data_IF_597875293444
#
_entry.id   IF_597875293444
#
_cell.length_a   1.000
_cell.length_b   1.000
_cell.length_c   1.000
_cell.angle_alpha   90.00
_cell.angle_beta   90.00
_cell.angle_gamma   90.00
#
_symmetry.space_group_name_H-M   'P 1'
#
loop_
_entity.id
_entity.type
_entity.pdbx_description
1 polymer ?
#
# COMPACT_ATOMS: atom_id res chain seq x y z
N UNK A 1 22.65 -26.65 39.10
CA UNK A 1 21.13 -27.08 39.69
C UNK A 1 20.96 -25.47 39.90
N UNK A 2 21.36 -24.72 41.10
CA UNK A 2 21.19 -23.54 41.60
C UNK A 2 21.53 -22.03 40.91
N UNK A 3 22.46 -22.21 40.32
CA UNK A 3 22.77 -21.08 38.89
C UNK A 3 21.87 -21.29 37.86
N UNK A 4 21.38 -22.23 37.31
CA UNK A 4 20.10 -22.02 36.80
C UNK A 4 18.94 -21.70 36.94
N UNK A 5 18.96 -22.43 38.36
CA UNK A 5 17.94 -21.83 39.26
C UNK A 5 17.42 -20.61 39.66
N UNK A 6 18.61 -19.49 39.83
CA UNK A 6 18.62 -18.11 39.86
C UNK A 6 18.75 -17.45 38.23
N UNK A 7 19.34 -18.32 37.62
CA UNK A 7 18.37 -17.54 36.03
C UNK A 7 17.15 -17.64 35.67
N UNK A 8 16.33 -18.76 36.49
CA UNK A 8 14.71 -18.95 36.10
C UNK A 8 14.19 -17.88 37.50
N UNK A 9 14.46 -17.68 38.38
CA UNK A 9 14.04 -16.83 39.25
C UNK A 9 14.32 -15.47 39.22
N UNK A 10 15.81 -14.87 37.98
CA UNK A 10 15.74 -13.63 37.99
C UNK A 10 14.58 -12.96 37.08
N UNK A 11 14.48 -12.02 36.86
CA UNK A 11 13.45 -11.27 36.32
C UNK A 11 14.02 -10.32 35.14
N UNK A 12 14.06 -11.54 33.69
CA UNK A 12 14.90 -11.03 32.31
C UNK A 12 14.85 -9.97 32.19
N UNK A 13 15.26 -8.79 32.08
CA UNK A 13 14.86 -7.37 31.44
C UNK A 13 14.99 -7.62 29.76
N UNK A 14 14.00 -7.00 29.55
CA UNK A 14 13.89 -7.15 27.55
C UNK A 14 15.15 -6.25 27.00
N UNK A 15 16.31 -6.23 26.96
CA UNK A 15 17.48 -5.55 25.76
C UNK A 15 17.12 -5.19 24.81
N UNK A 16 18.21 -4.29 24.84
CA UNK A 16 18.09 -3.33 23.36
C UNK A 16 18.05 -4.38 22.51
N UNK A 17 19.42 -5.42 22.48
CA UNK A 17 19.93 -6.18 21.93
C UNK A 17 19.04 -6.82 21.18
N UNK A 18 18.19 -7.11 22.58
CA UNK A 18 17.09 -8.66 21.91
C UNK A 18 16.06 -7.44 20.68
N UNK A 19 15.78 -6.28 21.36
CA UNK A 19 14.92 -5.39 20.55
C UNK A 19 15.82 -4.65 18.84
N UNK A 20 16.73 -4.49 18.95
CA UNK A 20 17.70 -4.78 17.46
C UNK A 20 17.53 -6.11 16.64
N UNK A 21 17.73 -7.34 17.24
CA UNK A 21 17.51 -8.44 16.41
C UNK A 21 16.21 -8.76 16.03
N UNK A 22 15.21 -8.64 17.05
CA UNK A 22 13.42 -8.51 16.32
C UNK A 22 13.33 -7.82 15.22
N UNK A 23 13.56 -6.52 15.43
CA UNK A 23 13.56 -5.07 14.30
C UNK A 23 14.46 -5.65 13.04
N UNK A 24 15.60 -6.53 12.63
CA UNK A 24 16.51 -6.47 11.77
C UNK A 24 15.81 -6.00 10.17
N UNK A 25 14.26 -7.34 9.79
CA UNK A 25 13.73 -6.95 8.82
C UNK A 25 13.41 -5.64 8.34
N UNK A 26 12.71 -4.48 9.52
CA UNK A 26 11.81 -3.59 9.12
C UNK A 26 13.15 -2.62 9.34
N UNK A 27 14.64 -3.17 9.67
CA UNK A 27 15.55 -2.07 9.40
C UNK A 27 15.83 -1.85 8.38
N UNK A 28 16.27 -3.35 7.50
CA UNK A 28 16.74 -3.70 6.19
C UNK A 28 15.35 -2.48 5.56
N UNK A 29 14.14 -2.52 5.47
CA UNK A 29 13.68 -2.08 4.97
C UNK A 29 13.32 -0.68 4.62
N UNK A 30 13.71 0.01 5.62
CA UNK A 30 14.04 0.92 6.06
C UNK A 30 14.90 1.96 5.37
N UNK A 31 15.99 1.10 5.39
CA UNK A 31 17.18 1.82 4.78
C UNK A 31 17.24 1.74 2.90
N UNK A 32 16.16 0.99 2.47
CA UNK A 32 16.10 1.30 1.17
C UNK A 32 14.93 2.71 0.85
N UNK A 33 15.30 3.67 0.69
CA UNK A 33 14.73 4.78 0.00
C UNK A 33 13.59 4.35 -0.68
N UNK A 34 12.19 5.32 -0.05
CA UNK A 34 11.26 5.27 -1.03
C UNK A 34 10.74 6.41 -1.35
N UNK A 35 10.00 6.71 -2.44
CA UNK A 35 9.60 7.90 -3.17
C UNK A 35 8.57 9.17 -2.03
N UNK A 36 8.85 8.51 -0.48
CA UNK A 36 8.19 9.17 0.49
C UNK A 36 6.85 10.28 -0.01
N UNK A 37 6.09 9.32 -0.49
CA UNK A 37 4.44 9.91 -1.34
C UNK A 37 3.57 10.31 -0.06
N UNK A 38 3.66 9.70 0.99
CA UNK A 38 3.08 9.95 2.35
C UNK A 38 3.25 10.97 3.15
N UNK A 39 4.41 10.97 3.45
CA UNK A 39 4.64 12.04 4.20
C UNK A 39 4.19 13.75 3.68
N UNK A 40 4.36 13.50 1.89
CA UNK A 40 4.14 14.78 1.52
C UNK A 40 3.29 14.90 1.48
N UNK A 41 2.05 14.06 1.67
CA UNK A 41 0.15 14.01 1.12
C UNK A 41 0.20 14.81 2.48
N UNK A 42 0.56 14.00 3.96
CA UNK A 42 0.77 14.50 5.50
C UNK A 42 0.83 16.05 5.60
N UNK A 43 1.99 16.64 4.64
CA UNK A 43 2.15 17.84 4.71
C UNK A 43 1.17 19.02 3.58
N UNK A 44 1.02 18.03 2.58
CA UNK A 44 -0.24 19.17 1.37
C UNK A 44 -1.85 18.67 2.42
N UNK A 45 -1.88 17.93 3.47
CA UNK A 45 -3.07 18.09 3.22
C UNK A 45 -3.02 18.94 5.15
N UNK A 46 -2.19 19.09 5.54
CA UNK A 46 -1.88 20.04 6.82
C UNK A 46 -2.08 21.48 6.18
N UNK A 47 -1.90 21.65 5.11
CA UNK A 47 -2.02 23.15 4.97
C UNK A 47 -3.97 24.18 5.20
N UNK A 48 -4.34 22.23 5.02
CA UNK A 48 -5.59 22.51 5.38
C UNK A 48 -6.26 22.69 6.91
N UNK A 49 -5.55 21.77 7.36
CA UNK A 49 -5.73 20.54 8.52
C UNK A 49 -5.05 21.68 10.20
N UNK A 50 -3.98 22.57 9.41
CA UNK A 50 -3.35 23.65 10.23
C UNK A 50 -2.58 22.62 11.73
N UNK A 51 -2.56 21.40 12.36
CA UNK A 51 -2.10 20.65 12.56
C UNK A 51 -1.18 20.79 13.50
N UNK A 52 -0.63 21.07 14.72
CA UNK A 52 0.92 21.13 15.60
C UNK A 52 2.24 20.19 15.05
N UNK A 53 3.52 20.93 14.46
CA UNK A 53 4.16 20.26 14.46
C UNK A 53 4.58 18.38 15.17
N UNK A 54 4.48 18.57 16.59
CA UNK A 54 4.43 17.77 17.38
C UNK A 54 3.48 16.58 17.00
N UNK A 55 2.06 16.86 16.71
CA UNK A 55 1.41 15.38 15.73
C UNK A 55 1.39 14.82 14.78
N UNK A 56 1.84 16.31 14.27
CA UNK A 56 2.97 15.91 12.56
C UNK A 56 3.99 14.63 12.45
N UNK A 57 4.46 14.99 13.53
CA UNK A 57 5.79 13.96 13.50
C UNK A 57 5.89 12.75 14.25
N UNK A 58 4.70 12.66 15.05
CA UNK A 58 4.18 11.19 15.73
C UNK A 58 3.11 10.55 14.84
N UNK A 59 2.29 11.27 13.97
CA UNK A 59 1.39 10.55 12.96
C UNK A 59 2.05 10.29 11.98
N UNK A 60 2.96 10.92 11.01
CA UNK A 60 4.08 10.26 10.43
C UNK A 60 4.56 9.36 10.46
N UNK A 61 5.13 9.44 11.85
CA UNK A 61 6.08 8.22 12.14
C UNK A 61 5.44 7.19 12.64
N UNK A 62 4.42 6.99 12.56
CA UNK A 62 3.00 5.33 12.60
C UNK A 62 2.58 5.05 11.37
N UNK A 63 2.66 6.16 10.49
CA UNK A 63 1.84 5.69 8.86
C UNK A 63 3.42 5.20 8.19
N UNK A 64 4.64 5.79 8.79
CA UNK A 64 5.43 5.33 8.13
C UNK A 64 5.60 3.79 8.41
N UNK A 65 5.69 3.57 9.67
CA UNK A 65 5.62 2.09 10.19
C UNK A 65 4.69 1.32 9.96
N UNK A 66 3.70 1.73 10.04
CA UNK A 66 2.41 0.77 8.87
C UNK A 66 2.67 0.17 7.81
N UNK A 67 3.10 1.25 6.99
CA UNK A 67 3.40 1.35 5.68
C UNK A 67 4.45 0.35 5.16
N UNK A 68 5.78 0.62 6.23
CA UNK A 68 6.89 -0.47 5.32
C UNK A 68 6.70 -1.64 6.50
N UNK A 69 5.72 -2.19 7.66
CA UNK A 69 5.17 -3.56 7.83
C UNK A 69 4.50 -4.20 6.93
N UNK A 70 3.56 -3.36 6.26
CA UNK A 70 2.36 -3.78 5.26
C UNK A 70 3.44 -4.36 4.57
N UNK A 71 4.05 -3.71 3.69
CA UNK A 71 5.14 -3.94 2.65
C UNK A 71 5.92 -4.91 2.96
N UNK A 72 6.34 -5.96 4.10
CA UNK A 72 7.50 -6.90 4.54
C UNK A 72 5.76 -7.90 4.67
N UNK A 73 4.69 -7.80 4.83
CA UNK A 73 3.90 -8.85 4.57
C UNK A 73 2.93 -9.07 3.20
N UNK A 74 3.26 -8.08 2.76
CA UNK A 74 2.57 -7.86 1.30
C UNK A 74 3.40 -8.80 0.08
N UNK A 75 4.87 -8.35 0.59
CA UNK A 75 6.29 -9.50 -0.13
C UNK A 75 5.80 -10.23 0.14
N UNK A 76 5.58 -11.39 1.27
CA UNK A 76 5.63 -12.63 1.42
C UNK A 76 4.21 -13.33 1.29
N UNK A 77 3.03 -12.48 0.62
CA UNK A 77 1.92 -12.84 0.56
C UNK A 77 1.88 -13.27 -0.83
N UNK A 78 2.36 -11.97 -1.56
CA UNK A 78 2.86 -11.89 -3.14
C UNK A 78 4.02 -13.14 -3.63
N UNK A 79 4.82 -13.53 -2.96
CA UNK A 79 5.72 -14.37 -3.64
C UNK A 79 7.32 -13.24 -3.85
N UNK A 80 7.11 -12.32 -4.14
CA UNK A 80 8.27 -10.72 -4.40
C UNK A 80 9.30 -11.57 -4.47
N UNK A 81 9.70 -11.08 -5.37
CA UNK A 81 11.26 -11.25 -5.36
C UNK A 81 11.81 -10.17 -5.01
N UNK A 82 11.49 -9.08 -5.44
CA UNK A 82 12.74 -7.23 -5.13
C UNK A 82 12.04 -6.46 -4.88
N UNK A 83 12.13 -5.77 -3.64
CA UNK A 83 11.75 -4.19 -3.59
C UNK A 83 12.30 -3.53 -3.56
N UNK A 84 11.97 -2.03 -4.72
CA UNK A 84 12.66 -1.06 -4.63
C UNK A 84 13.89 -1.03 -5.40
N UNK A 85 14.10 -2.51 -5.97
CA UNK A 85 15.25 -2.61 -6.66
C UNK A 85 15.94 -3.43 -5.72
N UNK A 86 16.03 -3.84 -4.64
CA UNK A 86 16.69 -4.72 -3.83
C UNK A 86 15.98 -5.91 -3.17
N UNK A 87 16.57 -7.14 -2.69
CA UNK A 87 15.96 -8.03 -2.49
C UNK A 87 14.84 -7.91 -1.33
N UNK A 88 14.02 -8.71 -1.44
CA UNK A 88 12.53 -8.69 -0.08
C UNK A 88 13.34 -9.15 1.26
N UNK A 89 12.71 -8.69 2.56
CA UNK A 89 13.60 -8.90 3.71
C UNK A 89 12.96 -10.26 3.78
N UNK A 90 12.03 -11.05 3.21
CA UNK A 90 11.76 -12.69 3.92
C UNK A 90 12.44 -13.68 3.15
N UNK A 91 13.56 -12.85 2.02
CA UNK A 91 14.95 -13.58 1.14
C UNK A 91 15.92 -13.65 2.18
N UNK A 92 16.01 -12.91 2.60
CA UNK A 92 17.17 -12.73 3.97
C UNK A 92 17.26 -13.33 5.02
N UNK A 93 15.94 -12.64 5.54
CA UNK A 93 15.87 -13.03 7.35
C UNK A 93 15.09 -14.21 7.52
N UNK A 94 14.57 -14.90 6.34
CA UNK A 94 13.29 -16.22 6.50
C UNK A 94 12.06 -15.27 6.66
N UNK A 95 11.04 -15.68 6.40
CA UNK A 95 9.65 -15.93 6.12
C UNK A 95 9.18 -15.71 7.48
N UNK A 96 9.21 -16.50 8.45
CA UNK A 96 9.19 -16.65 10.00
C UNK A 96 9.52 -14.96 11.02
N UNK A 97 10.91 -14.89 10.27
CA UNK A 97 11.14 -13.96 11.17
C UNK A 97 10.84 -12.36 10.78
N UNK A 98 10.36 -12.07 9.30
CA UNK A 98 9.89 -11.28 8.58
C UNK A 98 8.62 -10.28 9.16
N UNK A 99 7.69 -11.90 9.41
CA UNK A 99 6.08 -12.00 9.87
C UNK A 99 6.27 -11.63 11.24
N UNK A 100 6.90 -12.09 12.18
CA UNK A 100 6.88 -11.81 13.18
C UNK A 100 7.11 -10.18 13.18
N UNK A 101 8.27 -9.78 13.08
CA UNK A 101 8.60 -7.94 12.62
C UNK A 101 7.92 -7.44 12.60
N UNK A 102 6.61 -7.64 11.10
CA UNK A 102 5.84 -6.73 10.69
C UNK A 102 5.06 -6.49 11.59
N UNK A 103 4.21 -7.99 12.48
CA UNK A 103 3.19 -8.00 13.47
C UNK A 103 3.67 -6.90 14.24
N UNK A 104 4.61 -7.29 14.99
CA UNK A 104 5.63 -6.68 16.41
C UNK A 104 5.55 -4.99 15.88
N UNK A 105 5.63 -4.29 14.44
CA UNK A 105 5.85 -3.19 14.12
C UNK A 105 4.01 -2.89 14.43
N UNK A 106 3.13 -3.48 14.33
CA UNK A 106 1.86 -2.79 14.11
C UNK A 106 1.25 -2.56 15.73
N UNK A 107 1.91 -3.46 16.52
CA UNK A 107 1.86 -2.84 17.94
C UNK A 107 2.69 -1.66 18.37
N UNK A 108 3.70 -2.03 17.76
CA UNK A 108 4.44 -0.44 18.17
C UNK A 108 4.15 0.51 17.61
N UNK A 109 3.31 0.72 16.57
CA UNK A 109 2.90 1.85 15.73
C UNK A 109 1.52 2.18 16.74
N UNK A 110 0.80 1.33 17.32
CA UNK A 110 -0.34 1.43 18.10
C UNK A 110 0.11 2.00 19.29
N UNK A 111 1.14 1.62 19.81
CA UNK A 111 1.72 2.17 21.65
C UNK A 111 2.12 3.38 21.49
N UNK A 112 2.94 4.09 19.74
CA UNK A 112 3.25 5.53 19.86
C UNK A 112 2.11 6.43 19.19
N UNK A 113 0.89 5.92 19.04
CA UNK A 113 -0.60 6.33 18.68
C UNK A 113 -0.77 6.98 20.61
N UNK A 114 -0.85 5.53 21.30
CA UNK A 114 -1.43 6.26 23.15
C UNK A 114 -0.33 6.88 23.23
N UNK A 115 0.55 7.12 23.49
CA UNK A 115 1.35 8.62 23.53
C UNK A 115 1.09 9.97 23.42
N UNK A 116 -0.15 10.15 22.75
CA UNK A 116 -1.00 11.22 22.21
C UNK A 116 -2.32 11.90 22.92
N UNK A 117 -2.51 10.57 24.11
CA UNK A 117 -3.22 10.55 24.75
C UNK A 117 -4.86 11.06 24.54
N UNK A 118 -5.01 10.90 23.63
CA UNK A 118 -6.62 10.59 22.87
C UNK A 118 -6.91 9.12 22.74
N UNK A 119 -8.00 9.13 23.26
CA UNK A 119 -8.52 6.85 23.19
C UNK A 119 -9.28 7.42 21.53
N UNK A 120 -9.65 8.33 20.66
CA UNK A 120 -10.30 8.08 19.09
C UNK A 120 -9.10 7.80 18.35
N UNK A 121 -8.36 8.17 18.60
CA UNK A 121 -6.74 7.91 18.06
C UNK A 121 -6.89 5.66 17.93
N UNK A 122 -7.00 5.33 19.10
CA UNK A 122 -7.65 3.68 19.08
C UNK A 122 -8.11 3.05 18.22
N UNK A 123 -9.25 3.80 18.38
CA UNK A 123 -10.75 3.47 17.08
C UNK A 123 -10.42 3.85 15.88
N UNK A 124 -10.28 4.57 15.20
CA UNK A 124 -9.69 4.96 14.18
C UNK A 124 -9.16 4.62 13.70
N UNK A 125 -7.63 3.87 14.05
CA UNK A 125 -6.49 3.31 14.10
C UNK A 125 -7.29 1.36 13.87
N UNK A 126 -7.88 0.70 14.54
CA UNK A 126 -8.08 -0.29 14.55
C UNK A 126 -9.25 -0.22 13.35
N UNK A 127 -10.22 0.97 13.25
CA UNK A 127 -11.03 0.64 11.87
C UNK A 127 -10.52 0.64 10.58
N UNK A 128 -9.71 1.56 10.66
CA UNK A 128 -8.61 1.74 8.93
C UNK A 128 -7.78 0.21 9.23
N UNK A 129 -7.36 -0.23 9.88
CA UNK A 129 -6.52 -1.80 9.74
C UNK A 129 -7.21 -2.60 9.48
N UNK A 130 -8.64 -2.90 10.23
CA UNK A 130 -9.68 -3.59 9.78
C UNK A 130 -10.07 -3.41 8.57
N UNK A 131 -10.09 -2.30 7.66
CA UNK A 131 -10.23 -1.81 6.23
C UNK A 131 -9.34 -2.24 5.51
N UNK A 132 -7.76 -2.13 5.72
CA UNK A 132 -6.58 -2.49 5.14
C UNK A 132 -6.58 -4.15 5.21
N UNK A 133 -7.34 -4.84 5.83
CA UNK A 133 -6.78 -6.34 5.87
C UNK A 133 -8.32 -6.83 5.05
N UNK A 134 -9.47 -6.10 5.04
CA UNK A 134 -10.50 -6.62 4.26
C UNK A 134 -9.93 -6.51 2.52
N UNK A 135 -9.29 -5.10 2.36
CA UNK A 135 -8.93 -4.59 1.10
C UNK A 135 -7.69 -5.99 0.61
N UNK A 136 -6.97 -6.10 1.37
CA UNK A 136 -5.64 -7.08 1.20
C UNK A 136 -6.49 -8.38 1.15
N UNK A 137 -7.06 -9.00 2.09
CA UNK A 137 -8.36 -10.24 1.96
C UNK A 137 -8.52 -10.40 1.02
N UNK A 138 -9.47 -9.31 0.16
CA UNK A 138 -9.98 -9.65 -0.98
C UNK A 138 -9.36 -9.38 -2.06
N UNK A 139 -8.23 -9.21 -2.29
CA UNK A 139 -7.51 -9.04 -3.36
C UNK A 139 -6.36 -10.67 -3.35
N UNK A 140 -5.66 -11.21 -2.22
CA UNK A 140 -5.85 -12.72 -2.01
C UNK A 140 -7.00 -13.50 -2.73
N UNK A 141 -8.03 -13.41 -2.00
CA UNK A 141 -8.99 -14.50 -2.54
C UNK A 141 -9.68 -14.19 -4.08
N UNK A 142 -9.62 -12.75 -4.96
CA UNK A 142 -9.84 -12.85 -6.00
C UNK A 142 -8.63 -13.89 -7.10
N UNK A 143 -7.13 -13.56 -6.18
CA UNK A 143 -5.67 -13.72 -7.00
C UNK A 143 -6.42 -15.39 -6.87
N UNK A 144 -5.89 -15.85 -5.87
CA UNK A 144 -5.72 -17.24 -5.56
C UNK A 144 -6.91 -18.00 -5.68
N UNK A 145 -8.20 -17.35 -5.96
CA UNK A 145 -9.19 -18.04 -6.39
C UNK A 145 -9.68 -18.44 -8.01
N UNK A 146 -9.00 -17.31 -8.32
CA UNK A 146 -8.87 -17.14 -10.12
C UNK A 146 -10.12 -16.32 -10.37
N UNK A 147 -10.69 -15.76 -9.63
CA UNK A 147 -12.19 -15.08 -9.55
C UNK A 147 -12.01 -13.39 -10.12
N UNK A 148 -12.08 -13.42 -11.15
CA UNK A 148 -12.15 -12.07 -12.08
C UNK A 148 -13.14 -10.95 -11.07
N UNK A 149 -12.58 -10.18 -10.03
CA UNK A 149 -13.79 -9.24 -9.69
C UNK A 149 -14.36 -8.13 -10.98
N UNK A 150 -15.07 -7.70 -10.84
CA UNK A 150 -16.30 -6.51 -11.27
C UNK A 150 -15.23 -5.27 -10.57
N UNK A 151 -15.15 -3.94 -11.90
CA UNK A 151 -14.78 -2.96 -11.42
C UNK A 151 -14.74 -2.40 -10.19
N UNK A 152 -16.33 -2.14 -10.02
CA UNK A 152 -17.22 -1.97 -8.39
C UNK A 152 -16.43 -2.90 -7.49
N UNK A 153 -16.06 -4.15 -7.44
CA UNK A 153 -15.61 -4.79 -6.20
C UNK A 153 -13.77 -4.58 -6.53
N UNK A 154 -13.26 -4.27 -7.39
CA UNK A 154 -12.18 -3.48 -7.85
C UNK A 154 -11.59 -1.99 -6.97
N UNK A 155 -12.88 -1.62 -7.39
CA UNK A 155 -12.68 -0.26 -6.24
C UNK A 155 -13.15 0.06 -5.02
N UNK A 156 -13.52 -1.29 -4.40
CA UNK A 156 -13.65 -1.44 -2.96
C UNK A 156 -12.34 -1.72 -2.28
N UNK A 157 -12.26 -3.07 -2.86
CA UNK A 157 -10.61 -3.23 -2.44
C UNK A 157 -9.84 -2.33 -2.21
N UNK A 158 -9.55 -1.53 -3.46
CA UNK A 158 -8.15 -0.29 -3.60
C UNK A 158 -8.78 0.39 -2.62
N UNK A 159 -10.05 0.72 -2.15
CA UNK A 159 -9.95 2.07 -1.40
C UNK A 159 -9.98 1.37 -0.05
N UNK A 160 -10.45 0.17 0.40
CA UNK A 160 -9.81 -0.62 1.79
C UNK A 160 -8.31 -0.53 1.87
N UNK A 161 -7.66 -1.16 0.79
CA UNK A 161 -6.34 -1.40 0.59
C UNK A 161 -5.06 -0.36 0.69
N UNK A 162 -5.32 0.37 -0.13
CA UNK A 162 -3.96 1.52 -0.63
C UNK A 162 -5.05 2.61 0.39
N UNK A 163 -6.35 3.03 0.01
CA UNK A 163 -7.07 4.24 0.26
C UNK A 163 -6.69 4.50 2.05
N UNK A 164 -6.85 3.02 2.54
CA UNK A 164 -7.23 2.73 4.26
C UNK A 164 -5.95 3.45 4.62
N UNK A 165 -4.57 3.59 4.28
CA UNK A 165 -3.71 3.99 5.21
C UNK A 165 -3.42 5.49 5.08
N UNK A 166 -4.10 5.92 4.21
CA UNK A 166 -3.78 7.10 3.61
C UNK A 166 -5.41 7.98 4.27
N UNK A 167 -6.05 7.18 4.41
CA UNK A 167 -7.76 7.69 5.52
C UNK A 167 -7.26 7.82 6.99
N UNK A 168 -6.05 6.85 6.98
CA UNK A 168 -5.92 6.86 8.42
C UNK A 168 -5.05 7.74 8.82
N UNK A 169 -4.02 8.38 8.25
CA UNK A 169 -3.56 9.56 8.50
C UNK A 169 -4.08 10.66 8.54
N UNK A 170 -5.44 11.00 7.70
CA UNK A 170 -6.06 12.22 7.74
C UNK A 170 -7.10 12.35 8.39
N UNK A 171 -7.74 10.93 8.90
CA UNK A 171 -8.50 11.08 10.15
C UNK A 171 -7.70 11.05 11.52
N UNK A 172 -6.98 11.10 11.60
CA UNK A 172 -5.89 10.96 12.87
C UNK A 172 -5.71 12.28 13.02
N UNK A 173 -5.37 12.67 12.28
CA UNK A 173 -4.82 14.25 12.03
C UNK A 173 -5.55 15.14 12.15
N UNK A 174 -7.28 14.84 11.46
CA UNK A 174 -8.79 15.87 12.27
C UNK A 174 -8.93 15.28 13.10
N UNK A 175 -8.49 14.88 14.48
CA UNK A 175 -8.92 15.09 15.38
C UNK A 175 -7.98 15.88 16.54
N UNK A 176 -6.90 16.38 15.93
CA UNK A 176 -6.31 18.00 16.53
C UNK A 176 -6.60 19.06 15.52
N UNK A 177 -7.53 18.78 14.89
CA UNK A 177 -7.64 19.95 13.79
C UNK A 177 -9.09 20.64 13.87
N UNK A 178 -9.56 22.07 13.37
CA UNK A 178 -10.62 22.47 13.80
C UNK A 178 -11.56 22.38 12.00
N UNK A 179 -10.83 21.67 11.56
CA UNK A 179 -11.15 22.08 9.71
C UNK A 179 -12.56 20.68 9.44
N UNK A 180 -13.71 21.68 9.22
CA UNK A 180 -14.82 20.67 9.30
C UNK A 180 -15.00 20.67 7.79
N UNK A 181 -14.73 20.49 6.87
CA UNK A 181 -15.03 20.08 5.30
C UNK A 181 -14.31 18.19 5.80
N UNK A 182 -15.75 17.47 4.92
CA UNK A 182 -15.20 15.80 4.58
C UNK A 182 -14.39 15.63 3.50
N UNK A 183 -12.88 15.34 4.01
CA UNK A 183 -12.12 15.07 3.41
C UNK A 183 -11.83 13.49 2.50
N UNK A 184 -12.71 13.13 2.95
CA UNK A 184 -12.64 11.30 2.85
C UNK A 184 -12.92 11.15 1.45
N UNK A 185 -13.71 11.91 0.91
CA UNK A 185 -13.92 11.33 -0.71
C UNK A 185 -12.40 11.79 -1.51
N UNK A 186 -12.05 13.02 -1.24
CA UNK A 186 -10.59 13.46 -1.87
C UNK A 186 -9.49 12.27 -1.45
N UNK A 187 -9.08 11.73 -0.25
CA UNK A 187 -8.47 10.88 -0.16
C UNK A 187 -8.62 9.43 -0.77
N UNK A 188 -10.05 9.11 -0.84
CA UNK A 188 -10.49 7.84 -1.71
C UNK A 188 -10.19 7.99 -2.80
N UNK A 189 -10.53 9.17 -3.74
CA UNK A 189 -9.81 9.34 -4.60
C UNK A 189 -8.71 9.17 -5.48
N UNK A 190 -7.94 9.49 -4.87
CA UNK A 190 -6.64 9.98 -4.38
C UNK A 190 -5.76 8.50 -4.31
N UNK A 191 -6.24 7.56 -3.67
CA UNK A 191 -5.74 6.26 -3.22
C UNK A 191 -6.13 5.43 -4.58
N UNK A 192 -7.10 5.83 -4.79
CA UNK A 192 -7.95 5.11 -6.27
C UNK A 192 -6.73 5.90 -7.31
N UNK A 193 -6.59 6.59 -7.71
CA UNK A 193 -5.84 6.89 -9.02
C UNK A 193 -4.31 6.42 -8.71
N UNK A 194 -3.70 6.63 -7.34
CA UNK A 194 -2.64 6.16 -6.91
C UNK A 194 -2.43 4.64 -7.77
N UNK A 195 -3.81 3.91 -6.82
CA UNK A 195 -3.39 2.12 -7.38
C UNK A 195 -3.27 1.72 -8.88
N UNK A 196 -4.24 2.38 -9.34
CA UNK A 196 -4.31 2.65 -10.99
C UNK A 196 -3.43 2.95 -11.65
N UNK A 197 -2.43 3.75 -11.12
CA UNK A 197 -1.10 4.58 -11.50
C UNK A 197 -0.08 2.91 -11.41
N UNK A 198 -0.13 2.38 -10.35
CA UNK A 198 0.89 1.61 -10.10
C UNK A 198 0.54 0.36 -10.71
N UNK A 199 -0.71 0.23 -10.97
CA UNK A 199 -1.00 -1.38 -11.67
C UNK A 199 -0.98 -1.20 -13.41
N UNK A 200 -1.01 -0.02 -13.98
CA UNK A 200 -0.39 0.77 -15.07
C UNK A 200 0.78 0.86 -15.38
N UNK A 201 1.72 0.94 -14.35
CA UNK A 201 3.35 1.48 -14.64
C UNK A 201 3.49 -0.20 -14.29
N UNK A 202 3.27 -1.21 -13.47
CA UNK A 202 3.71 -2.81 -13.39
C UNK A 202 3.63 -3.50 -14.67
N UNK A 203 2.45 -2.99 -15.49
CA UNK A 203 2.79 -3.39 -16.48
C UNK A 203 3.36 -3.35 -17.71
N UNK A 204 2.93 -1.88 -18.03
CA UNK A 204 3.20 -0.97 -19.22
C UNK A 204 4.71 -0.20 -19.16
N UNK A 205 5.33 -0.02 -17.90
CA UNK A 205 6.57 0.41 -17.91
C UNK A 205 7.82 -0.30 -17.35
N UNK A 206 8.38 -0.58 -18.84
CA UNK A 206 9.46 -1.62 -18.90
C UNK A 206 10.58 -1.30 -18.02
N UNK A 207 11.06 0.29 -17.46
CA UNK A 207 12.05 0.92 -17.09
C UNK A 207 11.31 1.44 -15.26
N UNK A 208 10.75 0.64 -14.83
CA UNK A 208 10.40 0.94 -13.58
C UNK A 208 11.66 0.17 -13.03
N UNK A 209 12.32 0.89 -12.10
CA UNK A 209 13.72 0.13 -11.76
C UNK A 209 13.19 -0.22 -9.99
N UNK A 210 12.18 -0.17 -9.54
CA UNK A 210 11.77 0.04 -7.99
C UNK A 210 10.79 -1.72 -8.32
N UNK A 211 10.32 -2.91 -9.07
CA UNK A 211 9.98 -3.91 -9.21
C UNK A 211 10.34 -4.83 -10.17
N UNK A 212 10.67 -5.79 -10.57
CA UNK A 212 10.86 -6.93 -11.25
C UNK A 212 9.57 -6.65 -12.35
N UNK A 213 9.93 -7.33 -14.01
CA UNK A 213 9.16 -6.80 -15.25
C UNK A 213 8.07 -7.35 -15.09
N UNK A 214 6.98 -6.70 -14.96
CA UNK A 214 5.23 -7.37 -14.81
C UNK A 214 5.18 -7.86 -14.03
N UNK A 215 5.54 -8.07 -12.50
CA UNK A 215 4.88 -8.98 -11.17
C UNK A 215 3.76 -9.05 -11.43
N UNK A 216 2.94 -8.24 -11.54
CA UNK A 216 1.24 -8.19 -11.24
C UNK A 216 0.95 -9.74 -12.10
N UNK A 217 1.47 -10.24 -12.88
CA UNK A 217 1.34 -10.98 -13.93
C UNK A 217 1.84 -12.83 -13.31
N UNK A 218 3.25 -12.39 -12.61
CA UNK A 218 3.95 -13.09 -12.18
C UNK A 218 3.15 -14.12 -10.18
N UNK A 219 2.46 -12.79 -9.64
CA UNK A 219 1.49 -12.99 -8.87
C UNK A 219 0.20 -13.08 -9.38
N UNK A 220 -0.23 -13.34 -10.50
CA UNK A 220 -1.36 -13.54 -11.20
C UNK A 220 -2.50 -12.90 -10.53
N UNK A 221 -2.05 -11.55 -10.29
CA UNK A 221 -2.85 -10.71 -9.75
C UNK A 221 -3.84 -10.22 -11.04
N UNK A 222 -5.14 -9.36 -10.32
CA UNK A 222 -6.01 -9.13 -11.32
C UNK A 222 -6.24 -7.37 -11.09
N UNK A 223 -4.79 -7.21 -11.69
CA UNK A 223 -4.89 -5.68 -11.73
C UNK A 223 -5.68 -4.66 -12.27
N UNK A 224 -6.30 -3.38 -12.65
CA UNK A 224 -6.91 -3.01 -13.22
C UNK A 224 -6.82 -2.84 -14.70
N UNK A 225 -5.53 -3.16 -15.14
CA UNK A 225 -5.87 -3.40 -16.94
C UNK A 225 -5.81 -4.56 -16.87
N UNK A 226 -5.88 -5.87 -16.36
CA UNK A 226 -5.89 -6.54 -16.58
C UNK A 226 -7.84 -7.14 -16.35
N UNK A 227 -8.15 -6.93 -15.56
CA UNK A 227 -9.40 -6.73 -15.34
C UNK A 227 -10.55 -5.91 -16.23
N UNK A 228 -10.27 -5.37 -16.85
CA UNK A 228 -10.54 -4.60 -18.11
C UNK A 228 -10.62 -5.35 -19.75
N UNK A 229 -9.49 -5.89 -19.47
CA UNK A 229 -8.96 -6.73 -20.38
C UNK A 229 -9.77 -7.98 -20.10
N UNK A 230 -10.26 -9.17 -19.15
CA UNK A 230 -11.19 -9.74 -19.64
C UNK A 230 -12.29 -9.45 -19.27
N UNK A 231 -12.83 -8.61 -18.87
CA UNK A 231 -14.54 -7.67 -18.93
C UNK A 231 -14.69 -7.30 -20.58
N UNK A 232 -13.56 -6.90 -21.16
CA UNK A 232 -14.07 -6.54 -22.83
C UNK A 232 -13.86 -7.59 -23.25
N UNK A 233 -12.99 -8.44 -23.53
CA UNK A 233 -12.84 -9.88 -24.44
C UNK A 233 -13.08 -11.67 -23.73
N UNK A 234 -14.52 -11.39 -23.24
CA UNK A 234 -14.68 -12.25 -22.17
C UNK A 234 -15.47 -13.76 -22.99
N UNK A 235 -14.75 -13.71 -23.75
CA UNK A 235 -15.19 -14.94 -24.64
C UNK A 235 -13.65 -16.19 -25.16
N UNK A 236 -12.44 -15.16 -24.47
CA UNK A 236 -11.15 -15.41 -24.35
C UNK A 236 -10.65 -15.85 -23.21
N UNK A 237 -10.44 -17.03 -22.87
CA UNK A 237 -9.89 -17.17 -21.52
C UNK A 237 -8.04 -17.17 -21.62
N UNK A 238 -7.46 -16.77 -22.02
CA UNK A 238 -6.01 -16.43 -22.34
C UNK A 238 -5.34 -15.77 -21.18
N UNK A 239 -6.20 -14.65 -20.95
CA UNK A 239 -5.49 -13.70 -19.71
C UNK A 239 -5.33 -14.50 -18.51
N UNK A 240 -7.12 -14.90 -18.24
CA UNK A 240 -6.89 -15.86 -17.16
C UNK A 240 -6.21 -17.16 -16.81
N UNK A 241 -5.82 -18.23 -18.10
CA UNK A 241 -4.99 -18.60 -18.01
C UNK A 241 -3.81 -18.50 -17.39
N UNK A 242 -3.00 -17.32 -17.96
CA UNK A 242 -1.45 -17.12 -18.16
C UNK A 242 -1.58 -17.03 -16.65
N UNK A 243 -2.28 -15.64 -15.78
CA UNK A 243 -2.45 -16.04 -15.27
C UNK A 243 -2.28 -16.91 -13.89
N UNK A 244 -2.85 -18.00 -13.93
CA UNK A 244 -3.17 -19.40 -13.32
C UNK A 244 -1.26 -19.63 -13.13
N UNK A 245 -0.87 -19.26 -14.04
CA UNK A 245 0.27 -20.39 -14.61
C UNK A 245 1.61 -19.33 -13.33
N UNK A 246 1.23 -18.44 -12.71
CA UNK A 246 2.32 -17.48 -12.17
C UNK A 246 3.67 -16.98 -12.76
N UNK A 247 3.48 -17.11 -14.15
CA UNK A 247 4.65 -17.58 -14.64
C UNK A 247 5.47 -16.62 -14.79
N UNK A 248 6.72 -16.89 -14.62
CA UNK A 248 7.99 -15.69 -14.79
C UNK A 248 8.88 -15.83 -16.12
N UNK A 249 8.35 -16.50 -17.24
CA UNK A 249 9.09 -16.54 -18.45
C UNK A 249 8.50 -14.75 -19.47
N UNK A 250 9.34 -14.93 -19.99
CA UNK A 250 9.48 -13.21 -20.31
C UNK A 250 8.76 -13.23 -21.67
N UNK A 251 8.93 -13.80 -22.51
CA UNK A 251 7.37 -13.89 -23.69
C UNK A 251 6.41 -13.92 -23.19
N UNK A 252 6.00 -14.71 -22.77
CA UNK A 252 4.27 -15.11 -22.10
C UNK A 252 3.92 -13.77 -21.74
N UNK A 253 5.01 -13.01 -20.57
CA UNK A 253 4.45 -12.20 -20.18
C UNK A 253 4.28 -10.81 -21.60
N UNK A 254 5.00 -10.92 -21.92
CA UNK A 254 5.43 -9.53 -23.47
C UNK A 254 4.17 -9.79 -24.25
N UNK A 255 3.49 -11.31 -24.29
CA UNK A 255 2.57 -11.43 -25.69
C UNK A 255 1.18 -11.31 -24.36
N UNK A 256 1.29 -11.18 -22.88
CA UNK A 256 0.06 -10.57 -22.43
C UNK A 256 0.01 -9.10 -22.49
N UNK A 257 1.26 -8.69 -22.32
CA UNK A 257 1.15 -6.69 -22.25
C UNK A 257 0.65 -6.80 -23.72
N UNK A 258 1.27 -7.22 -25.02
CA UNK A 258 1.45 -6.86 -25.83
C UNK A 258 -0.71 -7.16 -26.27
N UNK A 259 -1.27 -8.17 -25.61
CA UNK A 259 -2.65 -8.55 -25.91
C UNK A 259 -3.34 -7.32 -25.33
N UNK A 260 -3.49 -6.95 -24.17
CA UNK A 260 -3.59 -5.63 -23.26
C UNK A 260 -3.42 -4.65 -23.96
N UNK A 261 -2.59 -4.04 -24.71
CA UNK A 261 -2.12 -2.91 -25.20
C UNK A 261 -2.95 -2.78 -27.36
N UNK A 262 -2.94 -4.20 -27.78
CA UNK A 262 -3.52 -4.56 -29.15
C UNK A 262 -5.10 -5.04 -29.05
N UNK A 263 -5.13 -5.96 -28.60
CA UNK A 263 -6.79 -6.38 -28.61
C UNK A 263 -8.01 -6.06 -27.86
N UNK A 264 -7.46 -5.60 -26.07
CA UNK A 264 -8.03 -5.19 -25.79
C UNK A 264 -8.41 -3.70 -24.90
N UNK A 265 -7.29 -3.07 -25.33
CA UNK A 265 -7.02 -1.28 -25.63
C UNK A 265 -7.10 -1.09 -24.00
N UNK A 266 -6.85 -2.11 -23.24
CA UNK A 266 -6.68 -2.25 -21.43
C UNK A 266 -5.50 -0.97 -21.40
N UNK A 267 -4.52 -0.88 -21.82
CA UNK A 267 -3.63 -0.03 -21.85
C UNK A 267 -3.87 1.74 -21.75
N UNK A 268 -4.63 2.20 -23.05
CA UNK A 268 -5.11 3.22 -23.77
C UNK A 268 -6.18 3.71 -22.42
N UNK A 269 -7.60 2.26 -21.96
CA UNK A 269 -8.87 2.71 -21.32
C UNK A 269 -8.20 2.96 -19.57
N UNK A 270 -7.04 2.47 -19.54
CA UNK A 270 -6.36 3.01 -17.99
C UNK A 270 -6.06 4.12 -18.09
N UNK A 271 -4.93 4.42 -18.82
CA UNK A 271 -4.46 6.08 -19.04
C UNK A 271 -5.77 6.86 -18.56
N UNK A 272 -6.62 7.02 -19.81
CA UNK A 272 -7.79 7.94 -19.44
C UNK A 272 -8.94 7.32 -18.34
N UNK A 273 -8.64 6.24 -17.60
CA UNK A 273 -9.19 6.41 -16.29
C UNK A 273 -8.47 7.32 -15.46
N UNK A 274 -7.02 7.25 -15.54
CA UNK A 274 -6.38 7.90 -14.46
C UNK A 274 -5.79 9.28 -14.56
N UNK A 275 -6.40 10.10 -16.12
CA UNK A 275 -6.85 10.89 -16.64
C UNK A 275 -7.93 11.93 -15.73
N UNK A 276 -9.05 11.22 -16.27
CA UNK A 276 -10.31 11.53 -15.40
C UNK A 276 -10.48 11.61 -13.82
N UNK A 277 -9.88 10.61 -13.15
CA UNK A 277 -9.34 10.35 -11.55
C UNK A 277 -8.78 11.81 -11.34
N UNK A 278 -7.75 12.17 -11.97
CA UNK A 278 -6.81 13.56 -11.89
C UNK A 278 -8.05 14.25 -11.95
N UNK A 279 -8.57 14.73 -12.93
CA UNK A 279 -9.16 15.83 -12.88
C UNK A 279 -10.12 16.23 -12.08
N UNK A 280 -10.97 14.98 -12.11
CA UNK A 280 -11.98 15.22 -10.91
C UNK A 280 -11.68 15.24 -8.98
N UNK A 281 -10.16 14.57 -8.98
CA UNK A 281 -10.04 15.16 -7.83
C UNK A 281 -9.16 16.71 -7.75
N UNK A 282 -9.10 17.24 -8.83
CA UNK A 282 -8.28 18.65 -9.00
C UNK A 282 -9.61 19.35 -8.93
N UNK A 283 -11.06 18.96 -9.12
CA UNK A 283 -12.39 20.00 -9.10
C UNK A 283 -12.82 19.75 -7.57
N UNK A 284 -12.38 18.47 -6.81
CA UNK A 284 -12.74 18.26 -5.30
C UNK A 284 -11.91 19.25 -4.89
N UNK A 285 -10.56 19.42 -4.46
CA UNK A 285 -9.51 20.36 -4.25
C UNK A 285 -9.77 21.75 -4.34
N UNK A 286 -10.17 22.12 -5.50
CA UNK A 286 -10.72 23.47 -5.58
C UNK A 286 -12.01 23.91 -4.85
N UNK A 287 -12.98 22.55 -5.37
CA UNK A 287 -14.10 23.06 -4.14
C UNK A 287 -13.77 23.39 -2.61
N UNK A 288 -13.03 22.41 -2.31
CA UNK A 288 -11.89 22.67 -0.76
C UNK A 288 -11.81 23.89 -0.19
N UNK A 289 -11.58 25.16 -1.79
CA UNK A 289 -10.59 25.97 -1.26
C UNK A 289 -9.07 26.20 -1.64
N UNK A 290 -8.68 25.02 -2.23
CA UNK A 290 -7.45 24.87 -3.39
C UNK A 290 -6.29 24.93 -2.59
N UNK A 291 -5.33 23.81 -2.92
CA UNK A 291 -4.22 23.50 -2.13
C UNK A 291 -3.50 22.93 -3.26
N UNK A 292 -2.45 24.16 -3.58
CA UNK A 292 -1.13 23.90 -4.43
C UNK A 292 -0.27 23.17 -4.35
N UNK A 293 0.07 22.06 -3.15
CA UNK A 293 1.04 20.97 -2.57
C UNK A 293 -0.26 19.54 -2.99
N UNK A 294 -1.44 19.64 -3.03
CA UNK A 294 -2.17 18.55 -3.56
C UNK A 294 -2.17 18.17 -4.92
N UNK A 295 -2.18 19.75 -5.32
CA UNK A 295 -2.40 19.42 -7.14
C UNK A 295 -0.79 19.53 -7.54
N UNK A 296 0.21 19.45 -6.94
CA UNK A 296 1.67 19.50 -7.71
C UNK A 296 1.62 17.85 -7.36
N UNK A 297 1.17 17.46 -5.91
CA UNK A 297 1.35 16.32 -6.01
C UNK A 297 0.62 15.21 -7.11
N UNK A 298 -0.66 15.70 -7.52
CA UNK A 298 -1.37 14.81 -8.41
C UNK A 298 -0.88 15.04 -9.87
N UNK A 299 -0.43 15.91 -10.22
CA UNK A 299 0.33 16.28 -11.05
C UNK A 299 1.90 15.32 -11.41
N UNK A 300 2.27 15.26 -10.31
CA UNK A 300 3.26 14.31 -10.23
C UNK A 300 2.86 12.30 -10.62
N UNK A 301 1.49 12.16 -10.35
CA UNK A 301 1.08 11.16 -10.49
C UNK A 301 0.35 10.79 -12.47
N UNK A 302 0.59 11.98 -13.05
CA UNK A 302 0.24 11.40 -14.69
C UNK A 302 0.67 10.92 -15.22
N UNK A 303 0.85 10.37 -16.19
CA UNK A 303 1.38 9.62 -16.82
C UNK A 303 1.46 9.90 -18.38
#
# INVERSE_FOLDING_TARGET
MDELLSEIEADQEWSNDNEIKILESFNYLNKIQGKDFRNKLIDAFNVWLAVDSHYILVISAVINKLHNASLLIDDIEDHSDKRRGFPVAHRIFGTPSTINTANYIYFLALDQLRSLNNSSLIDIYNDELINLHRGQGMDLYYRDNFICPSISQYLQLVNNKTSGLLRLSIKLLLTFSSFEKNLIPLINKIGILFQIRDDYLNLFDSNSLNKSFAEDITEGKFSFPIIHGILTDKDSIKIINILKQRTKDHDLKLYLIDYLKTRTNSAEFTLQVIRKLHSQSIELINNLGGNSLLVKILDDLLL
#
